data_IF_727437934562
#
_entry.id   IF_727437934562
#
_cell.length_a   1.000
_cell.length_b   1.000
_cell.length_c   1.000
_cell.angle_alpha   90.00
_cell.angle_beta   90.00
_cell.angle_gamma   90.00
#
_symmetry.space_group_name_H-M   'P 1'
#
loop_
_entity.id
_entity.type
_entity.pdbx_description
1 polymer ?
#
# COMPACT_ATOMS: atom_id res chain seq x y z
N UNK A 1 -19.46 -14.16 -10.16
CA UNK A 1 -18.74 -12.85 -11.40
C UNK A 1 -17.65 -12.07 -10.46
N UNK A 2 -16.80 -12.37 -10.54
CA UNK A 2 -15.42 -11.51 -10.18
C UNK A 2 -15.67 -10.16 -9.79
N UNK A 3 -15.61 -9.57 -9.02
CA UNK A 3 -15.42 -7.82 -9.11
C UNK A 3 -13.71 -7.52 -9.01
N UNK A 4 -13.44 -7.42 -10.28
CA UNK A 4 -12.38 -7.07 -10.95
C UNK A 4 -11.61 -5.33 -10.50
N UNK A 5 -12.59 -4.65 -9.99
CA UNK A 5 -12.69 -3.37 -9.21
C UNK A 5 -11.81 -3.88 -7.66
N UNK A 6 -13.03 -4.51 -7.05
CA UNK A 6 -12.69 -5.15 -5.65
C UNK A 6 -10.97 -5.50 -5.82
N UNK A 7 -10.94 -7.01 -6.83
CA UNK A 7 -9.50 -7.07 -6.80
C UNK A 7 -8.21 -6.06 -7.13
N UNK A 8 -8.60 -5.54 -7.88
CA UNK A 8 -7.68 -4.06 -8.49
C UNK A 8 -7.46 -3.27 -6.78
N UNK A 9 -8.16 -2.64 -6.45
CA UNK A 9 -7.92 -2.37 -4.80
C UNK A 9 -7.21 -2.47 -3.86
N UNK A 10 -7.98 -3.74 -3.37
CA UNK A 10 -7.38 -4.69 -3.17
C UNK A 10 -5.55 -5.15 -3.01
N UNK A 11 -5.46 -5.12 -4.24
CA UNK A 11 -3.94 -6.04 -4.79
C UNK A 11 -2.83 -4.41 -4.76
N UNK A 12 -3.52 -3.49 -4.64
CA UNK A 12 -2.96 -1.95 -5.39
C UNK A 12 -2.38 -1.79 -3.45
N UNK A 13 -3.68 -1.88 -2.46
CA UNK A 13 -3.17 -1.98 -0.85
C UNK A 13 -1.95 -2.85 -0.55
N UNK A 14 -2.12 -3.79 -1.51
CA UNK A 14 -1.18 -4.70 -0.99
C UNK A 14 -0.03 -4.41 -1.32
N UNK A 15 0.21 -4.15 -2.49
CA UNK A 15 1.58 -3.92 -3.43
C UNK A 15 2.08 -2.39 -3.10
N UNK A 16 1.23 -1.74 -2.36
CA UNK A 16 2.01 -0.44 -1.68
C UNK A 16 2.80 -0.46 -0.21
N UNK A 17 1.95 -1.56 0.19
CA UNK A 17 2.84 -2.12 1.95
C UNK A 17 3.99 -2.10 1.56
N UNK A 18 3.70 -3.27 0.37
CA UNK A 18 5.63 -4.09 -0.31
C UNK A 18 6.55 -3.09 -0.59
N UNK A 19 5.85 -2.32 -1.31
CA UNK A 19 6.63 -1.22 -1.79
C UNK A 19 7.42 -0.45 -0.63
N UNK A 20 6.44 0.19 0.20
CA UNK A 20 7.00 0.90 1.06
C UNK A 20 8.00 0.07 2.32
N UNK A 21 7.56 -1.56 2.29
CA UNK A 21 8.63 -2.07 2.98
C UNK A 21 9.83 -1.99 2.27
N UNK A 22 10.35 -2.15 1.28
CA UNK A 22 11.34 -2.58 0.40
C UNK A 22 12.38 -0.38 0.63
N UNK A 23 11.28 0.01 0.40
CA UNK A 23 11.88 1.17 0.51
C UNK A 23 12.66 2.19 2.34
N UNK A 24 12.44 1.41 3.14
CA UNK A 24 12.62 0.96 4.43
C UNK A 24 14.25 1.49 4.63
N UNK A 25 14.98 1.95 5.23
CA UNK A 25 14.10 3.01 6.28
C UNK A 25 14.09 4.76 5.64
N UNK A 26 14.03 4.49 4.37
CA UNK A 26 13.79 6.37 3.54
C UNK A 26 12.18 6.45 3.65
N UNK A 27 11.52 7.42 3.37
CA UNK A 27 10.41 7.87 3.18
C UNK A 27 10.43 8.12 2.29
N UNK A 28 9.31 7.33 1.77
CA UNK A 28 8.75 7.63 0.06
C UNK A 28 7.90 8.23 -0.19
N UNK A 29 8.04 8.98 -1.70
CA UNK A 29 7.13 10.25 -2.31
C UNK A 29 6.14 9.44 -3.00
N UNK A 30 4.53 10.30 -3.15
CA UNK A 30 3.77 9.42 -3.56
C UNK A 30 4.00 9.50 -5.51
N UNK A 31 4.81 10.56 -5.91
CA UNK A 31 5.27 10.28 -7.36
C UNK A 31 6.01 8.38 -7.73
N UNK A 32 6.80 8.24 -6.46
CA UNK A 32 7.63 7.22 -7.11
C UNK A 32 6.53 6.09 -6.63
N UNK A 33 5.96 6.06 -5.88
CA UNK A 33 4.64 5.05 -5.39
C UNK A 33 3.68 4.89 -6.87
N UNK A 34 3.51 5.91 -7.19
CA UNK A 34 2.70 6.28 -8.72
C UNK A 34 3.40 5.12 -9.55
N UNK A 35 4.58 5.40 -10.13
CA UNK A 35 5.53 5.24 -10.83
C UNK A 35 5.49 3.63 -10.85
N UNK A 36 5.82 3.13 -9.69
CA UNK A 36 5.72 1.49 -8.90
C UNK A 36 4.03 1.14 -9.47
N UNK A 37 3.29 1.76 -8.94
CA UNK A 37 1.96 1.43 -9.38
C UNK A 37 1.30 1.28 -10.80
N UNK A 38 2.10 2.52 -11.23
CA UNK A 38 2.08 2.12 -13.15
C UNK A 38 2.82 1.41 -13.92
N UNK A 39 4.01 0.66 -12.77
CA UNK A 39 4.36 -0.62 -13.98
C UNK A 39 3.39 -2.07 -13.77
N UNK A 40 2.76 -1.60 -12.32
CA UNK A 40 1.60 -2.77 -12.49
C UNK A 40 0.37 -2.94 -13.27
N UNK A 41 0.08 -1.59 -13.34
CA UNK A 41 -1.57 -1.16 -13.68
C UNK A 41 -1.00 -0.07 -14.25
N UNK A 42 -0.63 0.17 -15.88
CA UNK A 42 -0.63 1.55 -16.44
C UNK A 42 -1.58 3.04 -16.60
N UNK A 43 -2.76 2.34 -16.13
CA UNK A 43 -3.78 3.52 -16.40
C UNK A 43 -4.23 3.99 -14.70
N UNK A 44 -3.03 3.13 -13.89
CA UNK A 44 -3.17 4.20 -12.21
C UNK A 44 -3.21 5.77 -12.28
N UNK A 45 -4.31 6.31 -11.80
CA UNK A 45 -4.33 7.48 -11.68
C UNK A 45 -3.58 8.02 -10.10
N UNK A 46 -3.32 9.34 -10.04
CA UNK A 46 -3.02 9.78 -8.62
C UNK A 46 -3.62 9.74 -7.29
N UNK A 47 -5.54 10.35 -7.93
CA UNK A 47 -6.39 9.84 -7.19
C UNK A 47 -7.15 8.47 -6.79
N UNK A 48 -6.68 7.83 -7.54
CA UNK A 48 -6.97 6.37 -7.02
C UNK A 48 -5.67 6.07 -6.21
N UNK A 49 -4.53 6.10 -6.44
CA UNK A 49 -3.10 5.65 -5.46
C UNK A 49 -3.45 6.83 -4.27
N UNK A 50 -4.32 8.02 -4.23
CA UNK A 50 -4.46 8.87 -2.63
C UNK A 50 -5.34 8.03 -2.14
N UNK A 51 -6.02 7.93 -2.54
CA UNK A 51 -7.53 6.81 -1.76
C UNK A 51 -6.91 5.72 -1.36
N UNK A 52 -6.54 5.07 -2.03
CA UNK A 52 -5.68 3.87 -1.30
C UNK A 52 -4.28 4.06 0.06
N UNK A 53 -3.65 5.09 -0.58
CA UNK A 53 -2.99 5.61 0.63
C UNK A 53 -3.59 5.86 1.86
N UNK A 54 -4.78 6.73 1.64
CA UNK A 54 -5.83 7.16 3.00
C UNK A 54 -6.42 6.26 3.85
N UNK A 55 -6.91 5.01 2.83
CA UNK A 55 -7.39 3.84 3.28
C UNK A 55 -6.42 3.45 4.15
N UNK A 56 -5.16 3.05 3.74
CA UNK A 56 -4.32 2.35 4.39
C UNK A 56 -3.77 3.34 5.81
N UNK A 57 -3.52 4.09 5.60
CA UNK A 57 -3.09 5.10 6.99
C UNK A 57 -4.44 5.24 8.13
N UNK A 58 -5.60 5.11 7.67
CA UNK A 58 -7.14 4.74 8.70
C UNK A 58 -6.68 3.60 9.43
N UNK A 59 -6.62 2.57 8.60
CA UNK A 59 -6.28 1.22 9.39
C UNK A 59 -5.00 1.33 9.93
N UNK A 60 -3.94 2.09 10.24
CA UNK A 60 -2.97 2.45 10.86
C UNK A 60 -1.67 1.65 10.65
N UNK A 61 -1.60 1.10 8.84
CA UNK A 61 -0.39 0.56 8.52
C UNK A 61 0.53 1.18 8.03
N UNK A 62 0.32 2.48 7.14
CA UNK A 62 1.04 3.47 7.05
C UNK A 62 0.75 5.14 7.65
N UNK A 63 1.86 6.04 7.92
CA UNK A 63 1.81 7.22 7.89
C UNK A 63 2.12 8.01 6.69
N UNK A 64 1.05 9.06 6.72
CA UNK A 64 0.92 10.15 5.34
C UNK A 64 1.29 11.33 5.76
N UNK A 65 2.11 11.81 5.20
CA UNK A 65 2.89 13.38 5.64
C UNK A 65 2.07 14.13 4.07
N UNK A 66 1.39 15.08 4.57
CA UNK A 66 0.49 15.76 3.68
C UNK A 66 0.91 17.11 3.49
N UNK A 67 1.88 17.48 2.43
CA UNK A 67 3.05 18.93 2.80
C UNK A 67 1.72 20.11 1.91
N UNK A 68 2.03 21.23 2.46
CA UNK A 68 1.27 22.60 2.14
C UNK A 68 1.19 22.39 0.17
N UNK A 69 2.47 22.21 -0.35
CA UNK A 69 2.86 22.16 -1.47
C UNK A 69 1.56 21.09 -2.36
N UNK A 70 0.95 20.18 -1.69
CA UNK A 70 0.02 19.28 -2.25
C UNK A 70 0.87 17.99 -2.60
N UNK A 71 2.24 17.55 -2.18
CA UNK A 71 2.79 16.12 -2.08
C UNK A 71 2.65 15.56 -1.17
N UNK A 72 2.67 14.22 -1.29
CA UNK A 72 2.09 13.21 -0.14
C UNK A 72 3.55 12.79 0.31
N UNK A 73 3.48 12.24 1.36
CA UNK A 73 4.76 11.10 1.88
C UNK A 73 4.18 9.99 2.59
N UNK A 74 4.65 9.12 2.65
CA UNK A 74 4.05 7.71 3.26
C UNK A 74 5.63 7.25 3.63
N UNK A 75 4.83 6.53 5.29
CA UNK A 75 6.07 5.13 5.71
C UNK A 75 5.26 4.49 6.18
N UNK A 76 6.14 3.09 6.55
CA UNK A 76 5.52 1.79 6.77
C UNK A 76 5.22 2.23 8.76
N UNK A 77 3.95 2.39 9.49
CA UNK A 77 3.97 2.20 10.78
C UNK A 77 4.72 0.53 11.25
N UNK A 78 4.37 0.32 12.27
CA UNK A 78 4.78 -1.06 13.25
C UNK A 78 4.10 -1.70 12.82
N UNK A 79 2.73 -1.57 12.80
CA UNK A 79 1.58 -2.46 12.51
C UNK A 79 1.51 -3.03 10.76
N UNK A 80 2.01 -2.09 9.81
CA UNK A 80 2.06 -2.05 8.73
C UNK A 80 3.30 -3.13 8.21
N UNK A 81 4.93 -2.88 8.99
CA UNK A 81 5.49 -3.64 8.89
C UNK A 81 5.17 -5.21 9.59
N UNK A 82 4.58 -5.63 10.48
CA UNK A 82 3.94 -7.09 10.85
C UNK A 82 3.16 -7.31 9.80
N UNK A 83 2.37 -6.68 9.37
CA UNK A 83 1.30 -7.62 8.41
C UNK A 83 2.11 -7.80 7.83
N UNK A 84 2.96 -6.95 6.51
CA UNK A 84 3.92 -7.15 5.74
C UNK A 84 4.54 -8.69 5.93
N UNK A 85 5.52 -8.61 6.93
CA UNK A 85 6.32 -9.65 7.70
C UNK A 85 5.32 -10.68 8.28
N UNK A 86 4.07 -10.83 7.90
CA UNK A 86 2.97 -12.33 8.33
C UNK A 86 2.99 -12.15 9.91
N UNK A 87 3.52 -11.07 11.07
CA UNK A 87 3.06 -11.75 12.11
C UNK A 87 1.85 -11.20 12.80
N UNK A 88 1.27 -10.35 11.97
CA UNK A 88 -0.22 -10.06 12.97
C UNK A 88 -1.42 -10.99 10.91
N UNK A 89 -2.69 -11.26 12.05
CA UNK A 89 -3.55 -11.28 10.97
C UNK A 89 -3.99 -10.18 10.31
N UNK A 90 -4.21 -10.39 8.40
CA UNK A 90 -4.94 -9.84 7.63
C UNK A 90 -6.18 -9.48 7.55
N UNK A 91 -7.22 -8.29 7.98
CA UNK A 91 -8.45 -7.87 8.34
C UNK A 91 -8.77 -7.82 6.52
N UNK A 92 -10.32 -8.15 6.65
CA UNK A 92 -10.77 -7.46 5.00
C UNK A 92 -10.26 -6.71 3.73
N UNK A 93 -10.06 -6.65 2.92
CA UNK A 93 -9.61 -5.05 2.24
C UNK A 93 -8.07 -4.79 1.41
N UNK A 94 -7.59 -5.90 2.13
CA UNK A 94 -5.69 -5.98 1.24
C UNK A 94 -5.96 -7.26 1.04
N UNK A 95 -5.48 -7.52 -0.10
CA UNK A 95 -5.11 -9.21 -1.03
C UNK A 95 -3.86 -9.58 -0.18
N UNK A 96 -3.48 -9.99 0.92
CA UNK A 96 -2.57 -10.10 1.37
C UNK A 96 -2.28 -11.82 0.96
N UNK A 97 -1.15 -12.60 -0.07
CA UNK A 97 -1.68 -13.60 0.11
C UNK A 97 -1.83 -14.78 1.42
N UNK A 98 -1.82 -15.97 1.72
CA UNK A 98 -2.12 -16.83 2.54
C UNK A 98 -0.69 -17.13 2.24
N UNK A 99 0.08 -17.37 3.21
CA UNK A 99 1.12 -17.84 3.68
C UNK A 99 1.33 -19.36 3.71
N UNK A 100 1.59 -20.06 2.29
CA UNK A 100 1.63 -21.79 2.18
C UNK A 100 2.89 -21.93 2.26
N UNK A 101 3.71 -21.24 2.58
CA UNK A 101 5.20 -22.35 2.91
C UNK A 101 5.83 -21.55 4.65
N UNK A 102 5.51 -23.06 5.17
CA UNK A 102 6.33 -22.58 6.58
C UNK A 102 7.92 -23.26 6.09
N UNK A 103 8.99 -22.73 6.87
CA UNK A 103 10.18 -22.88 7.29
C UNK A 103 10.40 -24.47 8.32
#
# INVERSE_FOLDING_TARGET
MVDVLRVRRESMRWNLLLTLNKARPYTSNENFLLDVMRAIYPDTTALELRRELDYLADRKMIELVKQPSGTWFADLTRLGVDLVEYTVECGPGIARPEKYWSE
#
